data_IF_350022858168
#
_entry.id   IF_350022858168
#
_cell.length_a   1.000
_cell.length_b   1.000
_cell.length_c   1.000
_cell.angle_alpha   90.00
_cell.angle_beta   90.00
_cell.angle_gamma   90.00
#
_symmetry.space_group_name_H-M   'P 1'
#
loop_
_entity.id
_entity.type
_entity.pdbx_description
1 polymer ?
#
# COMPACT_ATOMS: atom_id res chain seq x y z
N UNK A 1 64.25 14.36 45.93
CA UNK A 1 63.58 15.63 45.02
C UNK A 1 64.35 13.80 43.54
N UNK A 2 62.78 13.66 42.88
CA UNK A 2 61.33 13.69 42.60
C UNK A 2 60.19 13.03 42.08
N UNK A 3 59.22 13.16 42.60
CA UNK A 3 57.89 12.53 42.53
C UNK A 3 57.85 11.52 41.32
N UNK A 4 56.60 10.48 41.45
CA UNK A 4 55.84 9.92 41.07
C UNK A 4 55.62 10.61 39.37
N UNK A 5 55.10 9.03 38.55
CA UNK A 5 53.52 9.61 38.23
C UNK A 5 53.49 7.27 37.23
N UNK A 6 52.62 7.10 38.33
CA UNK A 6 51.36 6.42 37.96
C UNK A 6 50.94 5.12 36.79
N UNK A 7 50.39 4.64 37.53
CA UNK A 7 49.73 3.28 36.66
C UNK A 7 48.92 2.84 35.55
N UNK A 8 48.89 2.33 34.54
CA UNK A 8 48.77 1.87 33.31
C UNK A 8 47.34 0.59 33.96
N UNK A 9 46.38 0.83 34.15
CA UNK A 9 45.76 -0.49 34.71
C UNK A 9 45.32 -1.17 33.18
N UNK A 10 45.63 -2.49 33.35
CA UNK A 10 44.93 -3.41 32.53
C UNK A 10 43.73 -3.65 32.49
N UNK A 11 42.76 -3.25 31.31
CA UNK A 11 41.33 -3.31 31.27
C UNK A 11 41.49 -4.90 31.44
N UNK A 12 40.43 -5.60 32.29
CA UNK A 12 40.46 -7.06 32.03
C UNK A 12 39.23 -7.24 30.95
N UNK A 13 39.86 -7.63 30.33
CA UNK A 13 38.71 -8.21 29.12
C UNK A 13 37.86 -9.73 29.63
N UNK A 14 36.37 -9.46 29.55
CA UNK A 14 35.51 -10.55 29.97
C UNK A 14 35.10 -11.12 28.65
N UNK A 15 35.86 -12.78 28.89
CA UNK A 15 35.56 -13.20 27.61
C UNK A 15 34.28 -14.14 28.45
N UNK A 16 33.13 -13.20 27.57
CA UNK A 16 31.94 -14.18 27.91
C UNK A 16 31.46 -15.09 27.04
N UNK A 17 32.14 -16.60 27.47
CA UNK A 17 31.80 -17.98 26.84
C UNK A 17 30.88 -18.29 27.27
N UNK A 18 29.40 -18.39 26.73
CA UNK A 18 28.65 -19.12 26.54
C UNK A 18 28.06 -20.33 26.07
N UNK A 19 28.01 -21.36 26.66
CA UNK A 19 27.88 -22.53 26.18
C UNK A 19 26.33 -22.53 25.81
N UNK A 20 26.22 -22.77 24.38
CA UNK A 20 24.87 -22.72 23.45
C UNK A 20 24.67 -24.44 23.52
N UNK A 21 23.89 -24.93 24.40
CA UNK A 21 22.83 -25.87 24.17
C UNK A 21 22.53 -25.99 23.08
N UNK A 22 22.44 -26.78 21.65
CA UNK A 22 21.14 -26.76 20.86
C UNK A 22 20.05 -27.35 21.38
N UNK A 23 19.18 -26.74 21.51
CA UNK A 23 17.43 -27.24 21.89
C UNK A 23 17.13 -27.92 20.39
N UNK A 24 16.78 -29.26 20.88
CA UNK A 24 15.54 -30.39 19.80
C UNK A 24 14.80 -29.95 20.11
N UNK A 25 14.00 -30.01 19.38
CA UNK A 25 12.53 -30.61 19.30
C UNK A 25 12.13 -32.12 19.33
N UNK A 26 11.06 -31.65 20.79
CA UNK A 26 10.41 -33.29 21.07
C UNK A 26 9.93 -33.64 19.40
N UNK A 27 10.33 -35.02 19.29
CA UNK A 27 9.96 -35.66 17.86
C UNK A 27 8.13 -35.74 17.69
N UNK A 28 7.83 -35.67 18.75
CA UNK A 28 6.24 -35.71 18.36
C UNK A 28 5.44 -34.16 18.79
N UNK A 29 6.19 -33.18 18.59
CA UNK A 29 5.74 -31.86 18.93
C UNK A 29 4.33 -31.47 18.21
N UNK A 30 4.64 -32.08 16.93
CA UNK A 30 3.45 -31.54 16.12
C UNK A 30 1.70 -32.38 16.31
N UNK A 31 2.02 -33.66 16.72
CA UNK A 31 1.10 -34.32 17.93
C UNK A 31 -0.03 -33.35 18.45
N UNK A 32 0.54 -31.81 19.13
CA UNK A 32 0.03 -31.37 20.00
C UNK A 32 -0.85 -30.20 19.11
N UNK A 33 -0.84 -30.04 18.09
CA UNK A 33 -1.03 -28.74 17.62
C UNK A 33 -2.35 -29.31 16.28
N UNK A 34 -2.93 -30.59 16.47
CA UNK A 34 -3.66 -30.60 15.18
C UNK A 34 -5.29 -30.58 15.98
N UNK A 35 -5.48 -30.25 16.80
CA UNK A 35 -6.76 -29.84 17.55
C UNK A 35 -7.41 -28.79 16.88
N UNK A 36 -8.81 -28.70 16.68
CA UNK A 36 -9.88 -27.63 15.92
C UNK A 36 -9.00 -26.31 16.86
N UNK A 37 -8.65 -26.13 18.01
CA UNK A 37 -8.01 -25.16 18.55
C UNK A 37 -7.01 -24.22 17.37
N UNK A 38 -6.43 -25.37 16.43
CA UNK A 38 -5.12 -24.98 15.75
C UNK A 38 -5.66 -24.85 14.49
N UNK A 39 -6.69 -25.39 14.05
CA UNK A 39 -7.05 -24.88 11.91
C UNK A 39 -7.77 -23.75 12.16
N UNK A 40 -6.59 -22.58 11.84
CA UNK A 40 -6.96 -21.50 11.55
C UNK A 40 -7.52 -21.61 10.15
N UNK A 41 -7.90 -22.67 8.90
CA UNK A 41 -8.35 -22.27 7.85
C UNK A 41 -9.77 -22.28 8.06
N UNK A 42 -10.82 -21.00 7.90
CA UNK A 42 -12.05 -21.12 7.81
C UNK A 42 -12.46 -22.54 6.51
N UNK A 43 -13.19 -23.58 6.97
CA UNK A 43 -13.71 -24.46 6.50
C UNK A 43 -14.98 -23.48 5.98
N UNK A 44 -14.78 -23.33 4.71
CA UNK A 44 -16.15 -22.28 3.81
C UNK A 44 -17.24 -23.98 3.63
N UNK A 45 -18.12 -24.21 4.12
CA UNK A 45 -19.12 -24.80 4.26
C UNK A 45 -19.64 -24.91 2.33
N UNK A 46 -19.10 -25.89 1.62
CA UNK A 46 -19.07 -25.40 -0.18
C UNK A 46 -20.39 -26.07 -0.68
N UNK A 47 -21.49 -26.06 0.63
CA UNK A 47 -22.98 -26.23 0.18
C UNK A 47 -23.88 -25.27 0.42
N UNK A 48 -23.69 -23.96 0.71
CA UNK A 48 -24.10 -22.81 0.98
C UNK A 48 -23.83 -22.05 -0.17
N UNK A 49 -24.64 -22.20 -1.45
CA UNK A 49 -24.61 -21.33 -2.73
C UNK A 49 -24.62 -20.12 -2.48
N UNK A 50 -23.33 -19.48 -2.54
CA UNK A 50 -22.80 -17.90 -2.18
C UNK A 50 -23.91 -17.05 -3.38
N UNK A 51 -24.63 -16.14 -2.72
CA UNK A 51 -24.77 -15.26 -3.50
C UNK A 51 -24.30 -14.76 -4.76
N UNK A 52 -22.72 -14.91 -4.54
CA UNK A 52 -22.43 -14.62 -6.16
C UNK A 52 -22.27 -15.94 -6.81
N UNK A 53 -22.98 -17.11 -6.50
CA UNK A 53 -23.09 -17.91 -7.12
C UNK A 53 -24.55 -18.34 -7.64
N UNK A 54 -25.28 -17.72 -6.91
CA UNK A 54 -26.97 -17.70 -7.52
C UNK A 54 -26.59 -16.31 -8.82
N UNK A 55 -25.77 -15.58 -8.62
CA UNK A 55 -26.10 -14.61 -9.58
C UNK A 55 -25.49 -15.30 -10.85
N UNK A 56 -24.41 -15.47 -10.79
CA UNK A 56 -23.78 -16.36 -12.28
C UNK A 56 -24.59 -17.12 -12.94
N UNK A 57 -25.13 -18.16 -12.22
CA UNK A 57 -26.15 -18.99 -12.47
C UNK A 57 -27.54 -18.29 -13.48
N UNK A 58 -28.11 -17.15 -11.99
CA UNK A 58 -29.03 -16.03 -13.17
C UNK A 58 -28.45 -15.69 -14.72
N UNK A 59 -27.09 -15.10 -14.58
CA UNK A 59 -26.90 -14.71 -15.36
C UNK A 59 -26.92 -15.76 -16.87
N UNK A 60 -26.16 -17.42 -16.73
CA UNK A 60 -25.92 -18.14 -17.67
C UNK A 60 -27.32 -18.47 -17.87
N UNK A 61 -28.64 -18.93 -16.97
CA UNK A 61 -29.81 -18.77 -17.32
C UNK A 61 -30.05 -18.17 -18.31
N UNK A 62 -30.26 -16.83 -17.89
CA UNK A 62 -30.57 -15.69 -19.01
C UNK A 62 -29.95 -15.62 -20.53
N UNK A 63 -28.91 -15.61 -20.40
CA UNK A 63 -27.95 -15.58 -21.66
C UNK A 63 -28.33 -17.05 -22.40
N UNK A 64 -28.42 -18.09 -21.94
CA UNK A 64 -28.92 -19.56 -22.23
C UNK A 64 -30.08 -19.63 -23.38
N UNK A 65 -31.05 -18.85 -22.32
CA UNK A 65 -32.50 -18.62 -23.26
C UNK A 65 -32.46 -17.28 -23.95
N UNK A 66 -31.83 -16.23 -24.71
CA UNK A 66 -31.57 -15.58 -25.26
C UNK A 66 -30.78 -16.25 -26.48
N UNK A 67 -29.61 -17.21 -26.04
CA UNK A 67 -29.34 -17.42 -27.19
C UNK A 67 -29.62 -19.20 -27.89
N UNK A 68 -30.76 -19.43 -27.46
CA UNK A 68 -31.21 -20.80 -27.72
C UNK A 68 -31.59 -20.17 -28.84
N UNK A 69 -31.37 -20.73 -29.91
CA UNK A 69 -31.82 -20.73 -31.14
C UNK A 69 -32.10 -21.65 -31.81
N UNK A 70 -32.10 -22.68 -31.27
CA UNK A 70 -32.00 -23.97 -31.95
C UNK A 70 -33.14 -24.82 -32.43
N UNK A 71 -34.60 -24.30 -32.33
CA UNK A 71 -35.67 -24.40 -32.78
C UNK A 71 -36.45 -23.22 -33.41
N UNK A 72 -36.08 -22.91 -34.32
CA UNK A 72 -36.59 -22.39 -35.60
C UNK A 72 -37.57 -23.19 -36.51
N UNK A 73 -38.49 -23.83 -35.65
CA UNK A 73 -39.01 -24.92 -36.89
C UNK A 73 -40.58 -24.97 -36.33
N UNK A 74 -40.89 -24.50 -35.38
CA UNK A 74 -43.05 -24.24 -34.82
C UNK A 74 -42.59 -23.03 -34.78
N UNK A 75 -43.73 -21.70 -35.44
CA UNK A 75 -44.26 -20.85 -34.39
C UNK A 75 -43.92 -20.48 -33.02
N UNK A 76 -42.81 -19.61 -33.50
CA UNK A 76 -42.78 -18.47 -32.49
C UNK A 76 -43.60 -17.15 -32.46
N UNK A 77 -44.57 -17.68 -31.31
CA UNK A 77 -44.98 -16.32 -31.02
C UNK A 77 -44.58 -14.70 -31.46
N UNK A 78 -45.40 -13.67 -31.75
CA UNK A 78 -44.66 -12.86 -32.46
C UNK A 78 -44.28 -11.96 -30.76
N UNK A 79 -44.90 -12.55 -30.12
CA UNK A 79 -44.54 -11.79 -28.03
C UNK A 79 -43.47 -12.82 -28.09
N UNK A 80 -42.57 -13.65 -28.58
CA UNK A 80 -41.06 -14.14 -28.05
C UNK A 80 -40.40 -13.37 -28.72
N UNK A 81 -40.34 -12.86 -30.39
CA UNK A 81 -39.64 -12.65 -30.70
C UNK A 81 -39.12 -11.16 -30.40
N UNK A 82 -40.48 -10.29 -29.93
CA UNK A 82 -40.45 -9.11 -29.68
C UNK A 82 -39.89 -8.75 -28.06
N UNK A 83 -39.86 -9.84 -27.44
CA UNK A 83 -39.00 -9.95 -25.73
C UNK A 83 -37.34 -10.68 -26.10
N UNK A 84 -37.22 -10.60 -27.15
CA UNK A 84 -35.93 -11.63 -27.88
C UNK A 84 -35.17 -10.14 -28.54
N UNK A 85 -35.85 -9.16 -29.16
CA UNK A 85 -35.52 -7.68 -29.54
C UNK A 85 -35.36 -6.77 -28.35
N UNK A 86 -35.95 -6.42 -27.55
CA UNK A 86 -35.86 -6.14 -25.78
C UNK A 86 -34.47 -6.39 -25.16
N UNK A 87 -34.55 -7.72 -25.44
CA UNK A 87 -33.19 -8.28 -24.61
C UNK A 87 -31.97 -7.78 -25.12
N UNK A 88 -32.09 -7.69 -26.16
CA UNK A 88 -30.81 -7.54 -27.26
C UNK A 88 -30.67 -5.57 -27.38
N UNK A 89 -31.36 -4.77 -27.20
CA UNK A 89 -31.73 -3.76 -26.71
C UNK A 89 -31.37 -3.13 -25.28
N UNK A 90 -31.60 -4.30 -24.66
CA UNK A 90 -31.39 -3.93 -22.99
C UNK A 90 -29.37 -4.15 -23.33
N UNK A 91 -29.15 -5.14 -23.40
CA UNK A 91 -27.63 -5.85 -23.72
C UNK A 91 -26.69 -4.56 -24.39
N UNK A 92 -27.26 -3.90 -25.81
CA UNK A 92 -26.39 -2.87 -26.22
C UNK A 92 -26.52 -1.84 -25.72
N UNK A 93 -27.80 -1.07 -24.70
CA UNK A 93 -27.70 -0.61 -24.08
C UNK A 93 -26.97 -0.24 -22.64
N UNK A 94 -26.55 -1.53 -22.08
CA UNK A 94 -25.55 -1.58 -21.01
C UNK A 94 -24.16 -1.31 -21.43
N UNK A 95 -23.89 -2.22 -22.73
CA UNK A 95 -22.14 -2.03 -23.25
C UNK A 95 -22.51 -0.78 -23.24
N UNK A 96 -23.31 -0.02 -24.11
CA UNK A 96 -23.34 1.30 -24.22
C UNK A 96 -22.62 2.46 -23.00
N UNK A 97 -23.60 2.08 -21.51
CA UNK A 97 -23.52 2.65 -20.21
C UNK A 97 -21.95 2.44 -20.23
N UNK A 98 -21.05 1.00 -20.09
CA UNK A 98 -20.35 0.20 -19.39
C UNK A 98 -18.97 1.19 -20.22
N UNK A 99 -19.28 1.45 -22.19
CA UNK A 99 -18.33 1.54 -22.79
C UNK A 99 -18.22 3.53 -22.24
N UNK A 100 -19.20 4.04 -21.95
CA UNK A 100 -19.50 5.19 -21.62
C UNK A 100 -18.96 5.97 -20.36
N UNK A 101 -19.06 4.69 -19.47
CA UNK A 101 -18.51 5.26 -18.48
C UNK A 101 -17.03 4.85 -18.27
N UNK A 102 -16.42 3.90 -19.05
CA UNK A 102 -14.95 4.01 -19.10
C UNK A 102 -14.39 5.37 -20.12
N UNK A 103 -14.83 5.36 -21.00
CA UNK A 103 -14.85 6.87 -21.88
C UNK A 103 -14.61 8.09 -21.13
N UNK A 104 -15.78 8.74 -20.41
CA UNK A 104 -16.14 9.82 -20.02
C UNK A 104 -15.34 9.93 -18.23
N UNK A 105 -15.04 8.66 -17.73
CA UNK A 105 -13.83 8.82 -16.85
C UNK A 105 -12.47 8.21 -16.92
N UNK A 106 -11.69 9.17 -17.13
CA UNK A 106 -10.33 8.53 -16.96
C UNK A 106 -10.47 7.79 -16.23
N UNK A 107 -10.06 5.93 -16.42
CA UNK A 107 -10.27 4.83 -15.92
C UNK A 107 -9.75 4.72 -14.94
N UNK A 108 -10.08 5.18 -13.88
CA UNK A 108 -9.72 5.00 -12.26
C UNK A 108 -10.45 4.30 -11.21
N UNK A 109 -11.72 4.52 -11.52
CA UNK A 109 -13.05 4.34 -10.55
C UNK A 109 -13.10 2.59 -10.05
N UNK A 110 -12.97 1.98 -11.07
CA UNK A 110 -13.24 0.38 -11.25
C UNK A 110 -12.32 -0.54 -10.83
N UNK A 111 -11.00 -0.14 -10.35
CA UNK A 111 -9.97 -1.15 -10.71
C UNK A 111 -9.13 -0.48 -9.40
N UNK A 112 -9.38 0.59 -8.24
CA UNK A 112 -9.09 1.19 -7.23
C UNK A 112 -8.91 -0.56 -6.02
N UNK A 113 -8.41 -1.18 -5.89
CA UNK A 113 -7.43 -2.18 -5.18
C UNK A 113 -5.83 -2.14 -5.68
N UNK A 114 -5.27 -0.67 -5.32
CA UNK A 114 -4.21 -0.84 -4.56
C UNK A 114 -2.76 -1.10 -5.58
N UNK A 115 -3.02 -1.40 -7.04
CA UNK A 115 -1.52 -2.02 -7.56
C UNK A 115 -1.27 -0.86 -8.60
N UNK A 116 -2.11 0.19 -8.72
CA UNK A 116 -1.39 0.54 -9.63
C UNK A 116 -0.58 2.03 -8.80
N UNK A 117 -1.20 1.97 -7.77
CA UNK A 117 -0.58 3.16 -6.59
C UNK A 117 0.65 2.47 -5.88
N UNK A 118 0.64 1.35 -6.36
CA UNK A 118 2.13 0.74 -5.45
C UNK A 118 3.36 0.67 -6.68
N UNK A 119 2.89 0.39 -8.10
CA UNK A 119 3.69 0.42 -8.97
C UNK A 119 4.33 2.15 -9.55
N UNK A 120 3.69 2.87 -9.08
CA UNK A 120 4.17 4.75 -9.36
C UNK A 120 4.71 5.04 -8.00
N UNK A 121 4.37 4.21 -6.96
CA UNK A 121 4.96 4.91 -5.72
C UNK A 121 6.54 4.18 -5.40
N UNK A 122 6.64 2.83 -6.32
CA UNK A 122 7.63 2.28 -6.20
C UNK A 122 9.11 2.96 -7.29
N UNK A 123 8.24 3.31 -8.64
CA UNK A 123 9.27 3.96 -9.09
C UNK A 123 9.73 5.33 -8.57
N UNK A 124 8.73 5.89 -7.72
CA UNK A 124 9.14 7.28 -7.21
C UNK A 124 10.19 7.71 -6.00
N UNK A 125 9.95 5.89 -5.65
CA UNK A 125 11.27 5.46 -4.61
C UNK A 125 12.97 5.07 -4.84
N UNK A 126 12.53 4.39 -6.35
CA UNK A 126 13.99 4.10 -6.92
C UNK A 126 14.68 5.40 -7.37
N UNK A 127 14.27 6.04 -7.51
CA UNK A 127 15.01 7.62 -8.49
C UNK A 127 14.20 9.03 -7.69
N UNK A 128 14.67 9.02 -6.67
CA UNK A 128 13.83 10.62 -5.72
C UNK A 128 14.84 12.08 -6.88
N UNK A 129 15.61 11.74 -7.51
CA UNK A 129 15.89 13.18 -8.22
C UNK A 129 15.80 13.26 -9.57
N UNK A 130 14.68 12.29 -10.37
CA UNK A 130 14.02 12.61 -11.45
C UNK A 130 12.90 13.36 -11.29
N UNK A 131 12.09 13.23 -10.33
CA UNK A 131 10.68 13.37 -10.20
C UNK A 131 9.98 14.78 -9.50
N UNK A 132 8.88 15.12 -10.32
CA UNK A 132 8.14 16.27 -9.89
C UNK A 132 7.29 16.31 -8.59
N UNK A 133 8.19 16.78 -7.77
CA UNK A 133 7.46 16.31 -6.59
C UNK A 133 6.24 17.59 -6.65
N UNK A 134 5.88 18.43 -7.03
CA UNK A 134 5.15 19.73 -7.13
C UNK A 134 4.11 19.28 -7.82
N UNK A 135 4.20 18.55 -8.82
CA UNK A 135 2.96 17.37 -9.95
C UNK A 135 2.26 16.71 -9.31
N UNK A 136 3.34 15.69 -8.72
CA UNK A 136 2.80 14.21 -7.67
C UNK A 136 2.05 14.98 -6.85
N UNK A 137 2.42 15.74 -5.81
CA UNK A 137 1.88 16.48 -4.31
C UNK A 137 0.65 16.78 -4.90
N UNK A 138 0.82 18.27 -5.90
CA UNK A 138 -0.43 18.46 -6.24
C UNK A 138 -1.81 17.55 -6.64
N UNK A 139 -1.59 16.36 -7.82
CA UNK A 139 -2.09 15.54 -7.86
C UNK A 139 -2.76 14.49 -6.52
N UNK A 140 -1.84 14.38 -5.57
CA UNK A 140 -2.42 13.66 -4.52
C UNK A 140 -3.62 14.01 -3.69
N UNK A 141 -3.21 15.57 -3.29
CA UNK A 141 -4.04 16.12 -2.91
C UNK A 141 -5.27 16.64 -3.29
N UNK A 142 -5.21 16.69 -4.90
CA UNK A 142 -7.05 17.50 -5.09
C UNK A 142 -7.59 15.68 -5.30
N UNK A 143 -6.92 14.52 -4.91
CA UNK A 143 -7.85 13.31 -4.58
C UNK A 143 -7.83 12.70 -3.27
N UNK A 144 -7.70 14.33 -2.29
CA UNK A 144 -7.65 13.79 -1.08
C UNK A 144 -6.65 12.54 -0.20
N UNK A 145 -5.71 12.11 -1.21
CA UNK A 145 -4.88 11.23 -0.67
C UNK A 145 -3.98 11.30 0.53
N UNK A 146 -4.27 12.02 1.51
CA UNK A 146 -3.27 13.09 2.80
C UNK A 146 -2.45 12.10 3.19
N UNK A 147 -2.20 10.48 3.20
CA UNK A 147 -1.10 9.21 3.64
C UNK A 147 -0.34 8.97 2.47
N UNK A 148 -0.55 9.14 1.15
CA UNK A 148 0.45 9.10 0.02
C UNK A 148 0.57 10.99 0.10
N UNK A 149 0.17 12.05 -0.04
CA UNK A 149 0.91 13.01 -0.45
C UNK A 149 1.64 13.22 0.62
N UNK A 150 1.66 12.57 2.08
CA UNK A 150 2.85 12.93 3.35
C UNK A 150 3.93 12.01 2.56
N UNK A 151 3.53 10.57 2.28
CA UNK A 151 5.09 10.03 1.64
C UNK A 151 5.55 10.95 0.57
N UNK A 152 4.96 11.63 -0.59
CA UNK A 152 5.80 12.35 -1.17
C UNK A 152 6.33 13.89 -0.54
N UNK A 153 5.65 14.01 0.21
CA UNK A 153 6.55 15.59 0.80
C UNK A 153 7.51 14.75 1.24
N UNK A 154 8.15 13.27 2.92
CA UNK A 154 8.73 13.40 3.16
C UNK A 154 10.11 12.59 1.95
N UNK A 155 10.03 12.01 0.89
CA UNK A 155 10.51 11.91 -0.28
C UNK A 155 10.81 13.23 -0.77
N UNK A 156 10.41 14.11 -1.29
CA UNK A 156 10.91 15.46 -1.50
C UNK A 156 12.25 16.18 -0.11
N UNK A 157 11.64 16.16 1.31
CA UNK A 157 12.33 16.06 1.64
C UNK A 157 13.66 15.59 1.92
N UNK A 158 13.55 14.19 1.98
CA UNK A 158 15.41 13.37 1.51
C UNK A 158 16.12 14.29 0.51
N UNK A 159 14.96 14.24 -1.04
CA UNK A 159 15.65 14.77 -2.08
C UNK A 159 16.76 15.98 -1.61
N UNK A 160 15.42 16.75 -0.99
CA UNK A 160 16.26 18.22 -1.01
C UNK A 160 17.69 18.21 -0.16
N UNK A 161 17.63 17.44 0.76
CA UNK A 161 18.76 17.06 1.68
C UNK A 161 20.08 16.58 1.00
N UNK A 162 19.53 15.55 0.59
CA UNK A 162 20.43 14.90 -0.47
C UNK A 162 20.98 15.83 -1.89
N UNK A 163 20.03 16.68 -2.05
CA UNK A 163 20.59 17.52 -3.56
C UNK A 163 21.85 18.94 -2.15
N UNK A 164 21.94 18.76 -1.48
CA UNK A 164 22.53 19.66 -0.40
C UNK A 164 23.98 19.00 0.03
N UNK A 165 24.05 17.56 -0.01
CA UNK A 165 25.16 16.88 0.03
C UNK A 165 25.23 16.92 1.83
N UNK A 166 23.74 16.94 2.28
CA UNK A 166 23.63 16.95 3.81
C UNK A 166 23.49 15.12 4.31
N UNK A 167 22.33 14.41 3.42
CA UNK A 167 22.49 13.13 3.67
C UNK A 167 23.19 12.56 1.75
N UNK A 168 22.97 11.25 1.94
CA UNK A 168 23.67 10.30 0.75
C UNK A 168 22.23 9.66 0.84
N UNK A 169 21.69 10.06 -0.47
CA UNK A 169 19.94 9.28 -0.58
C UNK A 169 20.52 7.42 -0.58
N UNK A 170 19.92 6.91 -0.71
CA UNK A 170 19.76 5.19 -0.70
C UNK A 170 18.37 4.93 -0.39
N UNK A 171 17.98 3.96 -1.52
CA UNK A 171 16.87 3.19 -0.86
C UNK A 171 16.45 2.29 -0.10
N UNK A 172 17.83 1.44 0.41
CA UNK A 172 17.69 -0.02 1.75
C UNK A 172 17.96 1.41 2.93
N UNK A 173 18.31 2.87 2.91
CA UNK A 173 18.59 3.22 4.52
C UNK A 173 17.24 3.58 4.97
N UNK A 174 17.00 3.34 6.53
CA UNK A 174 16.03 3.55 7.39
C UNK A 174 16.40 5.00 7.63
N UNK A 175 15.29 5.43 7.84
CA UNK A 175 15.30 7.48 8.46
C UNK A 175 15.99 7.17 9.96
N UNK A 176 16.45 6.46 10.78
CA UNK A 176 17.18 6.76 11.50
C UNK A 176 19.02 6.71 10.92
N UNK A 177 19.01 6.05 9.98
CA UNK A 177 20.06 5.92 9.40
C UNK A 177 20.48 7.34 8.73
N UNK A 178 19.58 8.09 8.01
CA UNK A 178 19.28 9.46 7.53
C UNK A 178 19.69 10.42 8.64
N UNK A 179 19.31 10.45 10.07
CA UNK A 179 19.54 10.89 10.84
C UNK A 179 20.70 11.03 11.49
N UNK A 180 21.26 9.71 11.79
CA UNK A 180 23.19 10.33 11.92
C UNK A 180 23.80 10.65 11.06
N UNK A 181 23.28 10.78 9.68
CA UNK A 181 24.00 11.82 8.79
C UNK A 181 23.61 13.00 8.87
N UNK A 182 23.34 13.41 9.48
CA UNK A 182 22.26 15.12 9.59
C UNK A 182 23.44 15.80 11.00
N UNK A 183 24.56 16.09 10.61
CA UNK A 183 25.08 17.19 11.67
C UNK A 183 24.41 18.38 12.42
N UNK A 184 23.96 19.46 12.20
CA UNK A 184 23.39 20.18 12.57
C UNK A 184 22.19 20.15 13.64
N UNK A 185 22.51 20.18 14.83
CA UNK A 185 21.44 19.93 15.67
C UNK A 185 19.69 20.39 15.61
N UNK A 186 19.73 21.74 15.05
CA UNK A 186 18.31 21.90 15.00
C UNK A 186 18.03 21.24 13.60
N UNK A 187 18.77 21.34 12.94
CA UNK A 187 18.23 20.16 11.43
C UNK A 187 17.57 18.61 11.77
N UNK A 188 18.19 18.37 12.47
CA UNK A 188 18.25 16.94 12.85
C UNK A 188 16.84 16.82 13.64
N UNK A 189 16.68 18.07 15.02
CA UNK A 189 15.33 17.64 15.18
C UNK A 189 13.55 18.00 14.65
N UNK A 190 14.16 19.00 13.39
CA UNK A 190 13.02 19.14 12.58
C UNK A 190 12.61 17.95 11.28
N UNK A 191 14.31 17.17 11.41
CA UNK A 191 14.01 16.22 10.45
C UNK A 191 13.35 14.98 11.23
N UNK A 192 13.96 15.07 12.46
CA UNK A 192 13.07 13.63 13.51
C UNK A 192 11.97 13.87 13.88
N UNK A 193 11.14 15.02 14.01
CA UNK A 193 9.80 15.53 13.89
C UNK A 193 9.14 15.23 12.51
N UNK A 194 9.52 15.17 11.43
CA UNK A 194 9.14 15.34 10.05
C UNK A 194 8.90 13.48 9.78
N UNK A 195 9.52 12.76 10.25
CA UNK A 195 9.99 11.22 10.32
C UNK A 195 8.98 10.33 11.26
N UNK A 196 8.72 11.11 12.14
CA UNK A 196 7.60 10.71 13.12
C UNK A 196 6.62 11.15 12.54
N UNK A 197 6.10 11.76 11.93
CA UNK A 197 4.91 11.93 11.15
C UNK A 197 4.74 11.39 9.79
N UNK A 198 5.81 10.97 8.82
CA UNK A 198 5.84 10.42 7.76
C UNK A 198 5.62 8.41 8.68
N UNK A 199 6.35 8.33 9.62
CA UNK A 199 5.95 6.96 10.05
C UNK A 199 4.52 6.84 10.42
N UNK A 200 4.25 7.53 11.61
CA UNK A 200 3.09 7.54 11.84
C UNK A 200 1.44 7.65 10.63
N UNK A 201 1.86 8.71 9.90
CA UNK A 201 1.48 8.56 8.86
C UNK A 201 1.20 7.33 7.56
N UNK A 202 2.61 6.65 7.81
CA UNK A 202 2.48 5.59 7.00
C UNK A 202 2.08 4.14 6.98
N UNK A 203 3.20 3.60 8.68
CA UNK A 203 2.33 2.74 9.21
C UNK A 203 1.21 2.70 10.00
N UNK A 204 0.99 3.99 10.33
CA UNK A 204 -0.57 3.71 11.58
C UNK A 204 -1.63 3.15 10.81
N UNK A 205 -2.51 2.48 12.22
CA UNK A 205 -3.79 2.55 11.52
C UNK A 205 -4.78 3.52 11.65
N UNK A 206 -4.65 4.75 11.41
CA UNK A 206 -5.55 6.23 11.58
C UNK A 206 -5.78 6.83 10.36
N UNK A 207 -6.42 6.85 10.20
CA UNK A 207 -7.15 8.35 9.14
C UNK A 207 -6.51 9.30 9.36
N UNK A 208 -6.47 9.61 8.45
CA UNK A 208 -5.71 11.41 8.48
C UNK A 208 -6.66 11.92 7.78
N UNK A 209 -6.99 13.11 8.77
CA UNK A 209 -7.95 13.82 8.87
C UNK A 209 -7.86 15.33 7.64
N UNK A 210 -8.53 16.50 7.41
CA UNK A 210 -7.85 17.47 6.56
C UNK A 210 -6.90 18.45 7.76
N UNK A 211 -7.39 18.71 8.68
CA UNK A 211 -6.91 19.83 9.97
C UNK A 211 -5.64 18.94 9.99
N UNK A 212 -5.26 17.75 9.97
CA UNK A 212 -3.86 17.22 10.50
C UNK A 212 -2.90 16.95 9.58
N UNK A 213 -3.54 16.39 8.10
CA UNK A 213 -3.13 17.03 7.18
C UNK A 213 -2.28 18.12 6.32
N UNK A 214 -3.33 19.31 7.40
CA UNK A 214 -2.89 20.95 7.22
C UNK A 214 -1.54 21.04 7.84
N UNK A 215 -1.35 20.62 8.75
CA UNK A 215 -0.42 20.92 9.74
C UNK A 215 1.08 20.48 9.29
N UNK A 216 0.93 19.19 8.95
CA UNK A 216 1.85 18.02 8.43
C UNK A 216 2.32 18.74 7.20
N UNK A 217 1.60 19.05 6.17
CA UNK A 217 2.20 20.05 4.62
C UNK A 217 2.99 21.35 5.28
N UNK A 218 2.14 22.43 6.15
CA UNK A 218 2.95 23.62 6.37
C UNK A 218 4.73 22.76 7.18
N UNK A 219 4.26 22.03 7.72
CA UNK A 219 5.92 21.30 8.74
C UNK A 219 7.33 20.60 7.52
N UNK A 220 5.94 20.13 6.30
CA UNK A 220 7.15 19.73 5.09
C UNK A 220 7.57 21.10 4.39
N UNK A 221 6.39 21.67 4.11
CA UNK A 221 6.77 23.00 3.09
C UNK A 221 7.77 23.85 3.81
N UNK A 222 7.63 24.48 5.13
CA UNK A 222 8.31 25.12 6.09
C UNK A 222 9.96 24.53 5.74
N UNK A 223 10.20 22.71 6.46
CA UNK A 223 11.20 22.48 6.48
C UNK A 223 12.01 22.21 4.66
N UNK A 224 11.59 22.03 3.80
CA UNK A 224 11.92 21.94 2.60
C UNK A 224 12.28 23.03 1.57
N UNK A 225 11.84 24.44 2.57
CA UNK A 225 12.07 25.63 2.04
C UNK A 225 13.14 26.01 3.01
N UNK A 226 13.52 25.92 3.68
CA UNK A 226 14.60 26.02 5.04
C UNK A 226 15.76 25.03 5.13
N UNK A 227 15.87 24.31 4.43
CA UNK A 227 17.06 22.85 4.34
C UNK A 227 18.10 24.26 3.04
#
# INVERSE_FOLDING_TARGET
MVTRIDSLQKEDVFEDSWEITPKHFDPKFKERYQSKEYQYETIIDSKKQTAWDRFWKAIKDFFSRLFDFRDVDNTLSGFEIFMKIIAFIIIGFVIYLIVRLIINKEGQWVFSKNKKKIIVSEMVEENIHTIDFKEIIQHSKSNKEYRLTIRYYYLWLLKSLSDKEIIEWDIEKTNSDYLYEIQSPTLKENFKYLSYIYEYSWYGEFEINETDFSKAEKAFEKAIANT
#
